data_IF_728883339035
#
_entry.id   IF_728883339035
#
_cell.length_a   1.000
_cell.length_b   1.000
_cell.length_c   1.000
_cell.angle_alpha   90.00
_cell.angle_beta   90.00
_cell.angle_gamma   90.00
#
_symmetry.space_group_name_H-M   'P 1'
#
loop_
_entity.id
_entity.type
_entity.pdbx_description
1 polymer ?
#
# COMPACT_ATOMS: atom_id res chain seq x y z
N UNK A 1 14.46 -2.84 -50.26
CA UNK A 1 13.47 -1.37 -49.69
C UNK A 1 12.26 -2.55 -49.32
N UNK A 2 12.48 -3.27 -47.61
CA UNK A 2 10.96 -4.19 -47.23
C UNK A 2 10.22 -3.11 -46.07
N UNK A 3 9.26 -2.50 -46.80
CA UNK A 3 8.60 -2.02 -45.50
C UNK A 3 8.08 -2.65 -44.51
N UNK A 4 8.87 -2.19 -43.14
CA UNK A 4 8.69 -2.48 -42.17
C UNK A 4 7.16 -2.50 -41.68
N UNK A 5 5.85 -3.58 -41.74
CA UNK A 5 4.52 -3.52 -41.11
C UNK A 5 4.78 -2.81 -39.45
N UNK A 6 4.17 -1.61 -39.93
CA UNK A 6 4.22 -1.05 -38.26
C UNK A 6 2.76 -2.07 -37.90
N UNK A 7 3.05 -3.10 -36.89
CA UNK A 7 2.07 -3.49 -36.13
C UNK A 7 1.01 -2.42 -34.99
N UNK A 8 -0.15 -2.19 -35.58
CA UNK A 8 -1.37 -1.56 -34.95
C UNK A 8 -0.97 -2.23 -33.81
N UNK A 9 -0.48 -1.54 -32.52
CA UNK A 9 -0.69 -1.71 -31.21
C UNK A 9 -2.18 -2.57 -31.08
N UNK A 10 -2.65 -3.15 -30.27
CA UNK A 10 -4.09 -3.50 -30.50
C UNK A 10 -3.83 -2.98 -28.94
N UNK A 11 -5.52 -1.70 -29.21
CA UNK A 11 -5.30 -1.46 -27.55
C UNK A 11 -6.00 -2.71 -26.65
N UNK A 12 -4.91 -3.48 -25.87
CA UNK A 12 -5.31 -3.93 -24.65
C UNK A 12 -6.24 -3.26 -23.69
N UNK A 13 -7.42 -3.68 -23.88
CA UNK A 13 -8.57 -3.55 -22.53
C UNK A 13 -7.45 -4.40 -21.41
N UNK A 14 -7.44 -4.08 -20.73
CA UNK A 14 -6.72 -4.49 -19.24
C UNK A 14 -7.91 -4.83 -18.61
N UNK A 15 -8.25 -5.84 -18.60
CA UNK A 15 -9.59 -6.10 -18.09
C UNK A 15 -10.12 -6.31 -16.25
N UNK A 16 -8.38 -6.54 -16.49
CA UNK A 16 -7.44 -6.70 -14.44
C UNK A 16 -7.61 -5.44 -14.02
N UNK A 17 -7.74 -4.50 -14.71
CA UNK A 17 -7.77 -2.80 -14.20
C UNK A 17 -9.18 -2.10 -13.53
N UNK A 18 -9.86 -2.97 -14.93
CA UNK A 18 -11.50 -2.66 -14.75
C UNK A 18 -12.01 -3.48 -13.36
N UNK A 19 -11.61 -4.72 -13.31
CA UNK A 19 -11.63 -5.57 -11.82
C UNK A 19 -11.52 -5.19 -10.92
N UNK A 20 -10.31 -4.58 -10.67
CA UNK A 20 -9.53 -4.68 -9.39
C UNK A 20 -10.39 -3.01 -9.09
N UNK A 21 -10.10 -2.03 -9.88
CA UNK A 21 -11.23 -0.90 -10.02
C UNK A 21 -12.82 -1.29 -8.92
N UNK A 22 -12.99 -1.92 -9.80
CA UNK A 22 -14.65 -2.32 -9.32
C UNK A 22 -14.22 -2.95 -7.95
N UNK A 23 -13.74 -3.99 -7.34
CA UNK A 23 -13.82 -5.11 -6.45
C UNK A 23 -13.12 -3.74 -5.30
N UNK A 24 -12.28 -2.95 -5.38
CA UNK A 24 -11.71 -1.92 -4.91
C UNK A 24 -12.51 -0.42 -4.57
N UNK A 25 -13.05 -0.37 -5.56
CA UNK A 25 -14.54 0.84 -5.70
C UNK A 25 -15.66 -0.04 -4.67
N UNK A 26 -16.16 -1.29 -4.70
CA UNK A 26 -16.83 -2.11 -3.83
C UNK A 26 -16.40 -2.00 -2.23
N UNK A 27 -15.23 -2.35 -1.97
CA UNK A 27 -14.64 -2.50 -0.55
C UNK A 27 -14.89 -1.07 0.36
N UNK A 28 -14.04 -0.07 -0.60
CA UNK A 28 -13.96 1.79 -0.59
C UNK A 28 -15.40 1.97 0.22
N UNK A 29 -16.39 1.88 -0.90
CA UNK A 29 -18.21 2.31 -0.83
C UNK A 29 -18.57 1.57 0.76
N UNK A 30 -18.17 0.70 1.18
CA UNK A 30 -18.43 -0.01 2.01
C UNK A 30 -18.16 0.43 3.17
N UNK A 31 -16.72 0.54 3.13
CA UNK A 31 -16.11 0.90 4.17
C UNK A 31 -15.80 2.52 4.68
N UNK A 32 -16.80 3.89 3.62
CA UNK A 32 -17.20 4.93 4.15
C UNK A 32 -18.94 4.77 3.94
N UNK A 33 -19.43 3.99 3.79
CA UNK A 33 -20.79 4.09 4.51
C UNK A 33 -21.13 3.14 5.50
N UNK A 34 -20.07 2.35 6.00
CA UNK A 34 -19.93 1.20 7.37
C UNK A 34 -21.15 2.37 8.58
N UNK A 35 -21.03 4.05 8.79
CA UNK A 35 -21.57 4.28 9.89
C UNK A 35 -23.15 4.00 9.44
N UNK A 36 -23.77 4.29 8.21
CA UNK A 36 -25.03 4.29 7.73
C UNK A 36 -25.76 2.52 7.53
N UNK A 37 -24.66 1.92 7.30
CA UNK A 37 -24.95 0.40 6.79
C UNK A 37 -25.31 -0.38 7.90
N UNK A 38 -24.05 -0.08 8.78
CA UNK A 38 -23.90 -1.07 10.08
C UNK A 38 -24.90 -0.70 11.21
N UNK A 39 -25.95 -1.65 11.68
CA UNK A 39 -26.74 -1.58 13.01
C UNK A 39 -26.07 -1.63 14.22
N UNK A 40 -24.82 -1.84 14.50
CA UNK A 40 -24.37 -1.98 15.64
C UNK A 40 -23.30 -0.85 15.97
N UNK A 41 -23.17 -0.36 17.21
CA UNK A 41 -21.95 0.28 17.12
C UNK A 41 -20.62 -0.42 17.66
N UNK A 42 -19.38 -0.50 16.54
CA UNK A 42 -18.25 -1.12 16.85
C UNK A 42 -17.72 -1.57 17.86
N UNK A 43 -17.72 -0.47 18.55
CA UNK A 43 -17.59 -0.80 20.34
C UNK A 43 -18.38 -1.05 20.96
N UNK A 44 -19.52 -0.93 20.84
CA UNK A 44 -20.59 -1.79 22.07
C UNK A 44 -20.23 -3.09 22.62
N UNK A 45 -20.20 -3.19 23.56
CA UNK A 45 -19.85 -4.62 24.32
C UNK A 45 -21.42 -5.17 24.73
N UNK A 46 -21.24 -6.62 24.40
CA UNK A 46 -22.85 -7.03 25.18
C UNK A 46 -22.38 -8.88 25.46
N UNK A 47 -21.76 -9.04 26.49
CA UNK A 47 -21.15 -10.17 27.41
C UNK A 47 -22.48 -11.34 27.15
N UNK A 48 -23.74 -11.12 26.98
CA UNK A 48 -24.79 -12.13 26.23
C UNK A 48 -24.38 -12.26 25.46
N UNK A 49 -24.31 -11.58 24.24
CA UNK A 49 -23.98 -12.48 22.59
C UNK A 49 -22.20 -13.20 22.85
N UNK A 50 -21.61 -12.90 23.90
CA UNK A 50 -20.29 -13.96 23.98
C UNK A 50 -20.43 -14.88 22.43
N UNK A 51 -19.44 -14.96 22.06
CA UNK A 51 -19.15 -15.78 20.89
C UNK A 51 -20.48 -16.42 19.48
N UNK A 52 -21.27 -15.96 19.53
CA UNK A 52 -22.18 -15.90 18.84
C UNK A 52 -22.45 -16.23 17.19
N UNK A 53 -22.56 -17.24 16.47
CA UNK A 53 -21.98 -17.58 15.43
C UNK A 53 -22.89 -17.03 14.43
N UNK A 54 -21.91 -16.69 13.38
CA UNK A 54 -22.68 -16.41 12.16
C UNK A 54 -24.04 -16.73 11.67
N UNK A 55 -25.17 -15.48 11.95
CA UNK A 55 -26.26 -15.73 12.18
C UNK A 55 -27.08 -14.64 11.54
N UNK A 56 -28.77 -14.45 11.55
CA UNK A 56 -29.50 -13.23 10.75
C UNK A 56 -29.55 -11.78 11.35
N UNK A 57 -28.74 -12.24 13.16
CA UNK A 57 -28.88 -11.29 14.11
C UNK A 57 -27.63 -10.59 13.67
N UNK A 58 -26.67 -11.44 13.47
CA UNK A 58 -24.85 -11.21 13.74
C UNK A 58 -24.63 -11.94 12.60
N UNK A 59 -24.38 -10.64 11.71
CA UNK A 59 -23.70 -11.59 9.98
C UNK A 59 -22.26 -12.13 10.02
N UNK A 60 -21.63 -12.10 10.66
CA UNK A 60 -20.38 -12.28 10.78
C UNK A 60 -20.27 -13.29 12.12
N UNK A 61 -21.15 -12.89 12.94
CA UNK A 61 -21.18 -13.42 14.31
C UNK A 61 -20.57 -12.47 15.40
N UNK A 62 -20.31 -12.82 16.84
CA UNK A 62 -19.91 -11.72 17.42
C UNK A 62 -18.26 -12.34 18.10
N UNK A 63 -17.63 -11.09 18.57
CA UNK A 63 -16.46 -11.70 19.48
C UNK A 63 -16.26 -12.04 20.70
N UNK A 64 -15.41 -12.03 21.58
CA UNK A 64 -15.04 -12.47 22.64
C UNK A 64 -15.82 -11.45 23.94
N UNK A 65 -16.10 -10.40 23.29
CA UNK A 65 -17.19 -8.84 23.99
C UNK A 65 -18.21 -9.10 23.58
N UNK A 66 -18.86 -9.89 22.79
CA UNK A 66 -20.56 -9.84 22.03
C UNK A 66 -20.47 -8.89 21.68
N UNK A 67 -19.03 -8.50 20.80
CA UNK A 67 -19.08 -7.21 19.62
C UNK A 67 -19.42 -7.80 18.51
N UNK A 68 -20.58 -6.75 17.65
CA UNK A 68 -20.69 -7.61 16.33
C UNK A 68 -19.99 -7.10 15.14
N UNK A 69 -19.36 -8.44 14.85
CA UNK A 69 -18.20 -9.01 13.99
C UNK A 69 -17.97 -8.07 12.56
N UNK A 70 -19.22 -8.06 11.89
CA UNK A 70 -19.46 -7.36 10.66
C UNK A 70 -19.50 -5.93 10.89
N UNK A 71 -19.62 -5.44 11.37
CA UNK A 71 -19.29 -3.86 11.87
C UNK A 71 -17.69 -3.65 12.32
N UNK A 72 -17.61 -4.21 12.97
CA UNK A 72 -16.12 -4.05 13.28
C UNK A 72 -14.87 -4.39 12.09
N UNK A 73 -15.46 -5.23 11.40
CA UNK A 73 -14.50 -5.26 10.02
C UNK A 73 -14.68 -4.56 8.78
N UNK A 74 -16.03 -3.82 8.91
CA UNK A 74 -16.06 -2.83 7.81
C UNK A 74 -15.50 -1.48 8.43
N UNK A 75 -15.72 -1.29 9.78
CA UNK A 75 -15.02 -0.24 10.26
C UNK A 75 -13.27 -0.28 10.61
N UNK A 76 -12.93 -1.57 10.66
CA UNK A 76 -11.64 -1.67 10.49
C UNK A 76 -10.75 -1.83 9.22
N UNK A 77 -11.83 -2.22 7.89
CA UNK A 77 -11.93 -1.91 6.34
C UNK A 77 -11.51 -0.14 6.07
N UNK A 78 -11.82 0.73 6.99
CA UNK A 78 -12.08 2.46 6.94
C UNK A 78 -10.79 2.67 7.79
N UNK A 79 -10.47 2.46 8.61
CA UNK A 79 -8.89 2.62 9.48
C UNK A 79 -7.86 1.94 8.58
N UNK A 80 -7.67 0.95 8.13
CA UNK A 80 -6.49 -0.23 7.67
C UNK A 80 -6.44 1.32 6.54
N UNK A 81 -7.54 0.88 5.30
CA UNK A 81 -7.23 1.46 4.26
C UNK A 81 -6.64 3.49 4.47
N UNK A 82 -7.03 3.77 4.91
CA UNK A 82 -6.54 5.50 5.35
C UNK A 82 -5.37 5.21 5.77
N UNK A 83 -4.81 4.30 6.92
CA UNK A 83 -3.48 4.12 7.24
C UNK A 83 -2.89 4.03 5.39
N UNK A 84 -3.36 2.96 5.35
CA UNK A 84 -2.34 2.54 4.29
C UNK A 84 -2.18 3.59 3.16
N UNK A 85 -3.43 4.47 3.02
CA UNK A 85 -2.98 5.34 1.57
C UNK A 85 -2.11 6.43 2.49
N UNK A 86 -2.46 7.12 3.34
CA UNK A 86 -1.78 8.11 4.29
C UNK A 86 -0.48 7.83 4.23
N UNK A 87 0.05 7.14 4.84
CA UNK A 87 1.61 6.25 5.22
C UNK A 87 2.13 6.18 3.91
N UNK A 88 1.98 5.86 2.52
CA UNK A 88 2.32 5.91 1.40
C UNK A 88 2.57 7.14 0.49
N UNK A 89 2.20 8.29 1.32
CA UNK A 89 1.93 9.70 0.16
C UNK A 89 3.33 10.03 0.34
N UNK A 90 3.80 9.94 1.35
CA UNK A 90 5.34 10.99 1.62
C UNK A 90 6.58 9.94 1.45
N UNK A 91 6.34 8.90 1.46
CA UNK A 91 7.33 7.67 0.70
C UNK A 91 7.44 7.78 -0.74
N UNK A 92 6.51 7.39 -1.45
CA UNK A 92 6.18 7.44 -2.78
C UNK A 92 7.22 9.07 -3.20
N UNK A 93 6.49 10.05 -2.48
CA UNK A 93 7.15 11.59 -3.31
C UNK A 93 8.59 11.56 -2.68
N UNK A 94 8.99 11.40 -1.84
CA UNK A 94 10.76 11.60 -1.36
C UNK A 94 11.83 10.89 -2.07
N UNK A 95 11.16 8.99 -2.03
CA UNK A 95 11.45 7.91 -3.25
C UNK A 95 12.14 8.93 -4.57
N UNK A 96 10.75 8.92 -5.29
CA UNK A 96 10.94 9.29 -6.80
C UNK A 96 11.81 10.54 -6.77
N UNK A 97 12.17 12.21 -5.72
CA UNK A 97 12.40 12.69 -5.94
C UNK A 97 14.18 12.94 -5.58
N UNK A 98 14.29 12.09 -4.42
CA UNK A 98 15.25 11.55 -4.14
C UNK A 98 16.30 10.45 -5.26
N UNK A 99 15.56 9.81 -5.73
CA UNK A 99 15.92 9.00 -7.01
C UNK A 99 16.07 9.42 -7.98
N UNK A 100 15.34 10.84 -8.51
CA UNK A 100 15.32 11.06 -9.85
C UNK A 100 16.50 12.15 -9.85
N UNK A 101 16.91 12.93 -8.52
CA UNK A 101 17.93 13.76 -8.23
C UNK A 101 19.64 12.63 -8.29
N UNK A 102 18.99 11.82 -7.52
CA UNK A 102 20.75 10.81 -7.65
C UNK A 102 21.02 10.31 -9.03
N UNK A 103 19.83 9.47 -9.61
CA UNK A 103 20.35 9.16 -11.37
C UNK A 103 20.85 9.58 -11.73
N UNK A 104 19.90 11.31 -12.03
CA UNK A 104 20.34 12.71 -12.92
C UNK A 104 21.97 12.86 -12.58
N UNK A 105 21.79 13.72 -11.75
CA UNK A 105 22.95 14.48 -11.59
C UNK A 105 24.14 13.53 -11.25
N UNK A 106 23.88 12.25 -10.58
CA UNK A 106 25.12 11.09 -10.39
C UNK A 106 25.70 11.69 -9.01
N UNK A 107 27.61 11.39 -9.24
CA UNK A 107 28.61 12.22 -8.29
C UNK A 107 27.88 11.58 -6.69
N UNK A 108 27.87 12.90 -6.19
CA UNK A 108 27.90 13.01 -4.51
C UNK A 108 26.55 12.81 -4.32
N UNK A 109 25.67 13.22 -4.82
CA UNK A 109 24.47 13.29 -4.69
C UNK A 109 24.05 11.64 -4.58
N UNK A 110 24.63 11.16 -5.75
CA UNK A 110 24.56 9.49 -5.97
C UNK A 110 24.75 8.65 -4.70
N UNK A 111 26.33 8.77 -4.57
CA UNK A 111 26.68 8.26 -3.78
C UNK A 111 25.85 8.23 -2.22
N UNK A 112 25.72 9.42 -2.10
CA UNK A 112 24.95 9.89 -0.03
C UNK A 112 23.53 9.36 -0.11
N UNK A 113 22.73 9.23 -1.67
CA UNK A 113 21.35 8.57 -2.02
C UNK A 113 21.74 6.67 -1.48
N UNK A 114 22.81 6.65 -2.12
CA UNK A 114 23.30 4.85 -2.31
C UNK A 114 23.50 4.49 -0.88
N UNK A 115 24.10 5.42 -0.28
CA UNK A 115 24.66 5.06 0.83
C UNK A 115 23.72 4.88 1.68
N UNK A 116 22.75 5.40 2.10
CA UNK A 116 21.48 5.91 2.94
C UNK A 116 20.72 4.40 2.80
N UNK A 117 20.39 4.02 1.22
CA UNK A 117 20.03 3.06 0.84
C UNK A 117 20.56 1.37 1.26
N UNK A 118 21.94 1.34 0.94
CA UNK A 118 22.57 0.72 0.98
C UNK A 118 22.33 0.25 2.76
N UNK A 119 22.82 0.70 3.75
CA UNK A 119 22.46 1.11 5.06
C UNK A 119 21.26 0.38 5.48
N UNK A 120 19.99 0.73 4.93
CA UNK A 120 18.93 0.06 5.48
C UNK A 120 18.57 -1.15 4.78
N UNK A 121 19.01 -1.26 3.27
CA UNK A 121 18.91 -2.81 2.86
C UNK A 121 19.52 -3.97 3.73
N UNK A 122 20.75 -3.31 4.17
CA UNK A 122 21.56 -4.58 4.78
C UNK A 122 21.03 -5.40 5.88
N UNK A 123 19.60 -4.59 6.68
CA UNK A 123 18.97 -5.30 7.19
C UNK A 123 17.25 -6.02 6.93
N UNK A 124 17.47 -7.15 7.57
CA UNK A 124 15.84 -8.06 6.99
C UNK A 124 14.53 -7.08 7.39
N UNK A 125 13.97 -6.96 5.74
CA UNK A 125 13.41 -5.45 6.16
C UNK A 125 12.27 -5.48 7.10
N UNK A 126 11.55 -6.94 7.17
CA UNK A 126 10.21 -6.89 8.55
C UNK A 126 10.90 -6.80 9.66
N UNK A 127 12.42 -7.05 9.68
CA UNK A 127 12.67 -7.18 11.26
C UNK A 127 12.99 -5.52 11.86
N UNK A 128 13.17 -4.57 10.42
CA UNK A 128 13.36 -3.50 10.61
C UNK A 128 12.37 -2.63 11.03
N UNK A 129 11.22 -2.67 10.22
CA UNK A 129 10.00 -2.63 10.42
C UNK A 129 9.32 -2.33 11.61
N UNK A 130 9.76 -4.00 12.37
CA UNK A 130 9.42 -4.42 13.81
C UNK A 130 9.72 -3.61 14.80
N UNK A 131 11.13 -3.06 14.29
CA UNK A 131 12.04 -2.27 15.46
C UNK A 131 11.73 -0.76 15.21
N UNK A 132 11.38 -0.42 13.99
CA UNK A 132 11.40 1.27 14.49
C UNK A 132 10.00 1.38 14.76
N UNK A 133 8.57 0.23 14.32
CA UNK A 133 7.60 0.51 14.73
C UNK A 133 7.30 0.64 16.37
N UNK A 134 7.87 -0.76 17.08
CA UNK A 134 8.22 -0.97 18.29
C UNK A 134 8.66 0.53 19.20
N UNK A 135 9.83 0.85 18.11
CA UNK A 135 10.56 1.95 19.11
C UNK A 135 9.88 3.87 18.64
N UNK A 136 8.89 3.78 17.89
CA UNK A 136 8.58 4.48 17.66
C UNK A 136 7.23 4.73 18.94
N UNK A 137 6.63 4.06 19.42
CA UNK A 137 5.16 3.36 20.08
C UNK A 137 4.15 3.11 19.24
N UNK A 138 3.35 2.39 19.94
CA UNK A 138 2.32 1.41 19.73
C UNK A 138 1.14 3.00 18.59
N UNK A 139 0.65 2.31 17.54
CA UNK A 139 -0.68 3.29 17.14
C UNK A 139 -0.48 3.35 15.49
N UNK A 140 -0.66 4.21 15.04
CA UNK A 140 -0.94 4.40 13.75
C UNK A 140 -0.05 5.54 13.45
N UNK A 141 0.81 6.17 14.46
CA UNK A 141 1.91 7.17 14.59
C UNK A 141 3.32 5.95 14.27
N UNK A 142 3.11 5.02 14.52
CA UNK A 142 3.97 4.17 14.86
C UNK A 142 4.44 3.75 13.42
N UNK A 143 3.11 3.14 12.74
CA UNK A 143 2.83 2.95 11.34
C UNK A 143 3.98 4.03 10.02
N UNK A 144 3.24 5.24 10.31
CA UNK A 144 3.92 6.51 9.59
C UNK A 144 5.27 6.44 9.51
N UNK A 145 5.63 7.27 10.86
CA UNK A 145 7.19 6.92 10.89
C UNK A 145 7.91 5.93 10.25
N UNK A 146 7.24 4.82 10.88
CA UNK A 146 8.44 3.15 9.74
C UNK A 146 8.44 3.52 8.74
N UNK A 147 6.93 3.97 8.02
CA UNK A 147 6.87 3.40 6.77
C UNK A 147 7.83 5.20 6.23
N UNK A 148 7.82 6.08 6.80
CA UNK A 148 8.76 7.60 6.41
C UNK A 148 9.89 7.20 6.22
N UNK A 149 10.80 6.15 7.25
CA UNK A 149 11.79 6.01 7.25
C UNK A 149 12.32 5.11 6.04
N UNK A 150 11.44 3.81 5.61
CA UNK A 150 11.71 2.46 5.10
C UNK A 150 11.55 2.90 3.58
N UNK A 151 10.32 3.46 3.46
CA UNK A 151 9.14 3.18 2.47
C UNK A 151 9.44 3.81 1.21
N UNK A 152 10.57 4.48 1.39
CA UNK A 152 10.82 5.45 -0.15
C UNK A 152 12.14 4.75 -0.41
N UNK A 153 12.53 3.90 -0.17
CA UNK A 153 13.63 3.15 -0.51
C UNK A 153 13.53 2.33 -1.78
N UNK A 154 12.44 1.64 -2.38
CA UNK A 154 11.75 0.98 -3.29
C UNK A 154 11.45 2.27 -4.36
N UNK A 155 10.90 2.68 -4.40
CA UNK A 155 10.50 4.17 -5.12
C UNK A 155 12.29 4.38 -5.31
N UNK A 156 12.68 5.52 -4.55
CA UNK A 156 13.96 6.02 -4.93
C UNK A 156 14.89 4.87 -5.36
N UNK A 157 15.00 3.37 -5.40
CA UNK A 157 15.70 2.61 -6.22
C UNK A 157 15.44 2.54 -7.83
N UNK A 158 14.25 2.64 -8.23
CA UNK A 158 13.64 2.79 -9.46
C UNK A 158 13.55 3.97 -10.16
N UNK A 159 13.18 5.05 -9.62
CA UNK A 159 13.54 6.54 -10.03
C UNK A 159 15.14 6.20 -10.36
N UNK A 160 16.14 6.39 -9.60
CA UNK A 160 17.52 6.42 -9.25
C UNK A 160 17.83 5.71 -11.02
N UNK A 161 17.67 4.12 -11.03
CA UNK A 161 17.28 3.75 -12.05
C UNK A 161 17.35 4.22 -13.53
N UNK A 162 15.76 4.38 -13.24
CA UNK A 162 15.36 5.05 -14.82
C UNK A 162 15.77 6.46 -14.90
N UNK A 163 16.31 7.32 -14.52
CA UNK A 163 16.62 8.80 -14.55
C UNK A 163 18.08 8.29 -14.65
N UNK A 164 18.98 7.35 -14.56
CA UNK A 164 20.35 7.35 -15.14
C UNK A 164 20.44 7.07 -16.49
N UNK A 165 19.36 5.97 -16.80
CA UNK A 165 19.10 5.09 -17.87
C UNK A 165 18.95 6.46 -19.00
N UNK A 166 17.82 7.40 -18.64
CA UNK A 166 17.14 8.73 -19.72
C UNK A 166 18.10 9.65 -19.80
N UNK A 167 18.93 10.08 -19.03
CA UNK A 167 19.44 11.23 -18.73
C UNK A 167 20.46 11.53 -20.03
N UNK A 168 20.79 10.10 -20.46
CA UNK A 168 21.75 10.02 -21.93
C UNK A 168 20.97 9.80 -22.99
N UNK A 169 19.48 10.23 -23.57
CA UNK A 169 18.68 9.77 -23.97
C UNK A 169 18.85 11.08 -25.03
N UNK A 170 18.47 11.07 -26.34
CA UNK A 170 18.66 12.08 -27.54
C UNK A 170 18.12 13.01 -27.35
N UNK A 171 16.33 13.00 -26.61
CA UNK A 171 15.83 13.93 -26.42
C UNK A 171 16.33 15.02 -25.32
N UNK A 172 16.60 14.29 -24.15
CA UNK A 172 17.15 15.03 -23.12
C UNK A 172 18.47 15.60 -24.14
N UNK A 173 19.81 15.45 -24.33
CA UNK A 173 20.32 16.05 -25.43
C UNK A 173 20.25 17.27 -26.19
N UNK A 174 19.21 17.21 -26.61
CA UNK A 174 18.67 17.98 -27.35
C UNK A 174 17.80 19.03 -26.57
N UNK A 175 16.89 18.86 -25.27
CA UNK A 175 16.45 19.52 -24.45
C UNK A 175 17.84 20.66 -23.94
N UNK A 176 19.35 19.85 -23.49
CA UNK A 176 20.34 20.52 -22.78
C UNK A 176 20.80 21.56 -24.03
N UNK A 177 20.38 21.32 -25.37
CA UNK A 177 21.25 21.74 -26.51
C UNK A 177 20.47 22.96 -26.57
N UNK A 178 18.74 22.98 -26.18
CA UNK A 178 17.80 24.11 -26.45
C UNK A 178 18.13 25.13 -24.67
N UNK A 179 19.01 24.87 -24.18
CA UNK A 179 19.33 25.47 -22.95
C UNK A 179 18.31 25.49 -21.62
N UNK A 180 17.60 24.20 -22.05
CA UNK A 180 16.68 23.96 -20.74
C UNK A 180 17.61 23.65 -19.62
N UNK A 181 17.27 24.18 -18.25
CA UNK A 181 17.77 24.28 -16.85
C UNK A 181 17.39 23.16 -16.43
N UNK A 182 18.80 22.64 -15.40
CA UNK A 182 18.40 20.71 -14.80
C UNK A 182 16.68 20.55 -14.53
N UNK A 183 16.30 21.82 -13.90
CA UNK A 183 15.55 21.19 -12.93
C UNK A 183 13.70 21.96 -13.91
N UNK A 184 13.94 22.02 -14.85
CA UNK A 184 13.14 22.15 -16.04
C UNK A 184 13.42 20.55 -16.73
N UNK A 185 14.49 20.01 -16.72
CA UNK A 185 14.51 18.38 -17.60
C UNK A 185 14.13 17.36 -16.40
N UNK A 186 14.09 18.14 -15.32
CA UNK A 186 13.79 16.38 -14.07
C UNK A 186 12.22 16.77 -14.04
N UNK A 187 11.99 17.54 -14.03
CA UNK A 187 9.93 17.90 -13.90
C UNK A 187 9.67 17.44 -15.08
N UNK A 188 9.93 18.17 -16.34
CA UNK A 188 8.86 18.22 -17.01
C UNK A 188 9.34 17.03 -17.91
N UNK A 189 10.61 16.32 -18.49
CA UNK A 189 11.15 15.43 -19.53
C UNK A 189 11.18 14.64 -18.70
N UNK A 190 12.01 14.25 -17.40
CA UNK A 190 11.98 13.02 -16.70
C UNK A 190 10.94 12.54 -15.91
N UNK A 191 10.54 13.36 -15.10
CA UNK A 191 9.40 12.78 -13.89
C UNK A 191 8.17 12.35 -14.68
N UNK A 192 7.39 13.04 -15.92
CA UNK A 192 6.77 11.96 -16.67
C UNK A 192 6.87 10.57 -17.36
N UNK A 193 7.74 10.44 -17.22
CA UNK A 193 8.62 9.10 -18.14
C UNK A 193 8.60 7.96 -16.94
N UNK A 194 8.81 8.80 -15.77
CA UNK A 194 9.18 8.08 -14.44
C UNK A 194 7.91 7.42 -13.89
N UNK A 195 7.03 8.12 -13.82
CA UNK A 195 5.81 8.12 -12.94
C UNK A 195 4.89 6.98 -13.07
N UNK A 196 4.70 6.57 -14.90
CA UNK A 196 4.00 5.49 -14.96
C UNK A 196 4.54 4.33 -14.22
N UNK A 197 5.44 3.95 -14.42
CA UNK A 197 6.56 2.64 -13.62
C UNK A 197 6.20 3.09 -12.35
N UNK A 198 6.41 4.09 -11.76
CA UNK A 198 6.43 4.30 -10.03
C UNK A 198 4.96 4.14 -9.85
N UNK A 199 3.68 4.47 -10.26
CA UNK A 199 2.35 4.08 -10.11
C UNK A 199 2.52 2.70 -10.06
N UNK A 200 2.77 1.74 -10.66
CA UNK A 200 2.68 0.12 -10.99
C UNK A 200 3.25 -0.12 -9.77
N UNK A 201 4.57 0.23 -9.41
CA UNK A 201 5.11 0.31 -7.97
C UNK A 201 4.41 0.43 -6.83
N UNK A 202 3.79 1.59 -6.99
CA UNK A 202 2.72 1.72 -5.79
C UNK A 202 1.71 1.21 -5.45
N UNK A 203 1.39 0.63 -6.45
CA UNK A 203 -0.12 -0.60 -6.46
C UNK A 203 0.65 -2.18 -5.29
N UNK A 204 2.22 -2.31 -6.06
CA UNK A 204 2.22 -3.38 -5.54
C UNK A 204 2.86 -3.19 -3.77
N UNK A 205 3.27 -1.83 -3.71
CA UNK A 205 3.67 -1.75 -2.06
C UNK A 205 3.18 -1.55 -1.71
N UNK A 206 1.30 -0.40 -2.01
CA UNK A 206 0.63 -0.71 -1.36
C UNK A 206 0.08 -2.14 -0.61
N UNK A 207 0.49 -3.13 -1.35
CA UNK A 207 -0.07 -4.78 -1.20
C UNK A 207 0.69 -4.96 -0.12
N UNK A 208 2.16 -4.63 0.09
CA UNK A 208 3.16 -5.32 0.96
C UNK A 208 3.00 -4.00 2.97
N UNK A 209 2.60 -2.65 2.54
CA UNK A 209 2.09 -1.91 3.45
C UNK A 209 0.70 -2.75 4.21
N UNK A 210 -0.12 -3.20 3.09
CA UNK A 210 -0.96 -3.67 4.18
C UNK A 210 -0.54 -4.98 5.09
N UNK A 211 0.18 -5.52 4.71
CA UNK A 211 0.87 -6.44 5.25
C UNK A 211 1.72 -6.43 6.39
N UNK A 212 2.15 -5.54 6.19
CA UNK A 212 2.78 -4.84 7.61
C UNK A 212 2.11 -4.25 8.58
N UNK A 213 0.97 -3.70 8.49
CA UNK A 213 -0.37 -3.03 9.11
C UNK A 213 -0.64 -4.08 9.78
N UNK A 214 -1.40 -5.15 9.13
CA UNK A 214 -2.08 -6.52 9.60
C UNK A 214 -0.80 -7.54 10.57
N UNK A 215 0.01 -7.44 10.36
CA UNK A 215 1.48 -8.08 10.92
C UNK A 215 1.53 -6.82 12.15
N UNK A 216 1.89 -5.51 12.37
CA UNK A 216 2.00 -5.04 13.09
C UNK A 216 0.66 -5.20 14.32
N UNK A 217 -0.31 -4.85 13.39
CA UNK A 217 -1.37 -5.03 14.28
C UNK A 217 -2.05 -6.44 15.62
N UNK A 218 -1.84 -7.80 14.33
CA UNK A 218 -1.31 -8.76 14.82
C UNK A 218 -0.25 -9.34 16.20
N UNK A 219 0.89 -8.80 16.20
CA UNK A 219 1.45 -8.77 17.26
C UNK A 219 1.27 -7.61 18.23
N UNK A 220 0.70 -6.90 17.93
CA UNK A 220 0.02 -5.92 19.41
C UNK A 220 0.42 -4.29 19.29
N UNK A 221 1.42 -4.10 17.71
CA UNK A 221 2.43 -3.46 18.06
C UNK A 221 1.78 -2.19 17.36
N UNK A 222 0.98 -2.23 16.51
CA UNK A 222 -0.32 -1.67 15.36
C UNK A 222 -0.66 -0.74 16.04
N UNK A 223 -1.98 -0.67 15.70
CA UNK A 223 -3.26 0.28 16.19
C UNK A 223 -4.05 -0.26 17.32
N UNK A 224 -4.38 1.18 18.42
CA UNK A 224 -4.44 0.80 19.86
C UNK A 224 -5.68 0.13 20.00
N UNK A 225 -6.34 -0.58 20.60
CA UNK A 225 -7.63 -0.57 21.08
C UNK A 225 -8.32 0.85 21.73
N UNK A 226 -9.72 0.74 21.49
CA UNK A 226 -10.82 -0.40 21.14
C UNK A 226 -10.88 -0.08 19.70
N UNK A 227 -9.98 0.88 18.71
CA UNK A 227 -10.47 1.23 17.56
C UNK A 227 -10.08 0.12 16.48
N UNK A 228 -11.08 -0.60 15.56
CA UNK A 228 -10.95 -2.08 14.67
C UNK A 228 -10.10 -1.98 13.84
N UNK A 229 -9.01 -2.76 13.71
CA UNK A 229 -8.25 -3.34 12.32
C UNK A 229 -8.28 -4.59 12.57
N UNK A 230 -7.98 -4.89 10.93
CA UNK A 230 -8.21 -6.24 10.81
C UNK A 230 -6.68 -7.23 11.55
N UNK A 231 -5.83 -6.59 11.67
CA UNK A 231 -4.85 -7.43 12.39
C UNK A 231 -4.83 -7.85 13.39
N UNK A 232 -5.51 -6.89 14.74
CA UNK A 232 -5.59 -6.88 16.23
C UNK A 232 -7.04 -8.20 15.89
N UNK A 233 -8.09 -8.13 14.96
CA UNK A 233 -8.95 -8.90 14.82
C UNK A 233 -9.07 -10.10 14.91
N UNK A 234 -7.61 -10.70 14.05
CA UNK A 234 -7.55 -11.87 13.46
C UNK A 234 -6.53 -12.62 14.59
N UNK A 235 -5.34 -11.38 15.31
CA UNK A 235 -5.04 -11.99 16.46
C UNK A 235 -5.58 -12.05 17.87
N UNK A 236 -6.81 -11.61 17.86
CA UNK A 236 -7.88 -11.72 19.09
C UNK A 236 -8.49 -13.12 18.67
N UNK A 237 -9.01 -12.96 17.42
CA UNK A 237 -9.50 -14.60 17.12
C UNK A 237 -8.90 -15.79 17.45
N UNK A 238 -7.61 -15.71 17.16
CA UNK A 238 -6.86 -16.91 16.99
C UNK A 238 -6.74 -18.32 18.29
N UNK A 239 -7.02 -17.39 19.34
CA UNK A 239 -7.53 -18.09 20.52
C UNK A 239 -8.64 -18.55 20.72
N UNK A 240 -9.70 -18.67 19.62
CA UNK A 240 -10.81 -18.65 20.08
C UNK A 240 -11.19 -19.86 18.25
N UNK A 241 -10.10 -19.81 17.68
CA UNK A 241 -9.74 -20.91 15.91
C UNK A 241 -10.72 -21.70 16.07
N UNK A 242 -10.72 -22.81 17.28
CA UNK A 242 -11.11 -24.15 17.30
C UNK A 242 -12.71 -24.27 17.84
N UNK A 243 -13.44 -22.78 17.80
CA UNK A 243 -14.80 -23.15 18.25
C UNK A 243 -15.42 -21.68 17.53
N UNK A 244 -14.45 -21.11 16.89
CA UNK A 244 -14.91 -19.52 16.86
C UNK A 244 -14.09 -18.79 15.27
N UNK A 245 -13.70 -19.95 14.39
CA UNK A 245 -13.25 -19.82 13.14
C UNK A 245 -13.38 -17.82 12.97
N UNK A 246 -14.73 -17.80 12.22
CA UNK A 246 -15.25 -16.71 11.60
C UNK A 246 -14.17 -15.27 12.40
N UNK A 247 -14.20 -15.47 13.76
CA UNK A 247 -13.38 -14.18 14.44
C UNK A 247 -11.82 -14.04 13.21
N UNK A 248 -11.19 -14.73 13.34
CA UNK A 248 -10.00 -14.53 12.05
C UNK A 248 -9.87 -14.77 10.50
N UNK A 249 -10.80 -16.17 10.25
CA UNK A 249 -11.49 -16.04 8.98
C UNK A 249 -11.70 -14.87 8.33
N UNK A 250 -12.78 -14.34 8.64
CA UNK A 250 -13.45 -13.42 8.31
C UNK A 250 -13.03 -11.94 7.98
N UNK A 251 -12.07 -11.37 9.06
CA UNK A 251 -11.23 -10.13 8.79
C UNK A 251 -10.01 -10.49 8.00
N UNK A 252 -9.48 -11.82 7.83
CA UNK A 252 -8.41 -12.38 7.03
C UNK A 252 -8.93 -12.06 5.40
N UNK A 253 -10.22 -12.43 5.42
CA UNK A 253 -10.20 -12.65 4.23
C UNK A 253 -10.25 -11.10 3.61
N UNK A 254 -10.96 -10.14 3.98
CA UNK A 254 -11.03 -8.65 3.68
C UNK A 254 -9.62 -8.24 3.39
N UNK A 255 -8.51 -8.86 4.05
CA UNK A 255 -7.05 -8.23 3.83
C UNK A 255 -7.20 -9.01 2.58
N UNK A 256 -7.21 -10.31 2.17
CA UNK A 256 -6.79 -11.11 1.04
C UNK A 256 -7.73 -10.10 -0.49
N UNK A 257 -8.64 -10.07 0.13
CA UNK A 257 -9.89 -9.02 -1.10
C UNK A 257 -9.22 -7.47 -1.31
N UNK A 258 -8.21 -7.23 -0.40
CA UNK A 258 -8.04 -5.71 -0.83
C UNK A 258 -6.73 -6.21 -1.48
N UNK A 259 -5.68 -7.21 -1.08
CA UNK A 259 -4.28 -7.52 -1.47
C UNK A 259 -4.67 -7.80 -3.38
N UNK A 260 -5.86 -8.99 -3.53
CA UNK A 260 -6.20 -9.12 -4.99
C UNK A 260 -6.89 -7.93 -5.90
N UNK A 261 -7.47 -7.32 -5.07
CA UNK A 261 -7.67 -5.90 -5.76
C UNK A 261 -6.62 -5.10 -6.30
N UNK A 262 -5.86 -4.57 -5.48
CA UNK A 262 -4.60 -3.61 -5.60
C UNK A 262 -3.54 -4.48 -6.49
N UNK A 263 -3.37 -6.08 -6.45
CA UNK A 263 -2.77 -6.70 -7.37
C UNK A 263 -3.16 -6.92 -8.88
N UNK A 264 -4.71 -6.63 -9.10
CA UNK A 264 -5.44 -6.07 -9.96
C UNK A 264 -5.23 -5.06 -10.62
N UNK A 265 -5.15 -4.19 -9.99
CA UNK A 265 -5.04 -2.28 -10.57
C UNK A 265 -3.54 -2.72 -11.06
N UNK A 266 -2.72 -3.33 -10.09
CA UNK A 266 -1.47 -3.25 -10.74
C UNK A 266 -0.99 -3.58 -11.97
N UNK A 267 -1.27 -4.62 -12.44
CA UNK A 267 -1.42 -5.67 -13.05
C UNK A 267 -1.75 -4.73 -14.45
N UNK A 268 -3.31 -4.36 -14.01
CA UNK A 268 -4.27 -3.96 -15.61
C UNK A 268 -3.21 -2.20 -15.59
N UNK A 269 -2.37 -1.88 -14.80
CA UNK A 269 -1.68 -0.30 -14.85
C UNK A 269 -0.46 -0.92 -15.53
N UNK A 270 0.48 -1.65 -15.11
CA UNK A 270 1.42 -2.10 -16.33
C UNK A 270 1.47 -2.45 -17.66
N UNK A 271 0.50 -3.23 -17.94
CA UNK A 271 -0.72 -3.41 -19.13
C UNK A 271 -0.61 -2.09 -20.17
N UNK A 272 -1.48 -0.89 -19.47
CA UNK A 272 -1.79 0.46 -19.53
C UNK A 272 -0.47 0.96 -20.51
N UNK A 273 0.76 1.09 -19.47
CA UNK A 273 1.70 1.69 -19.82
C UNK A 273 2.99 1.08 -20.82
N UNK A 274 2.79 0.01 -21.23
CA UNK A 274 3.55 -0.93 -21.78
C UNK A 274 3.13 -0.54 -23.50
#
# INVERSE_FOLDING_TARGET
MKQAKRKKLKKTHAPTLWIGLFMMGILVVLAVLAPVICPYDPLEQNLAEFLQAPGAKHLFGTDQLGRDLFTRTLYAARTDLWIMVMAEIAPFIIGIFLGMAAGYFGGAIDWLVGMASDTFIAFPFYLLVIVIAFASGAGSHGIFITYLLVGWLIYCKVARGQSAALKNSEWIAAAKILGYSDIRILFCELLPNIIPQAIVLLMTDMVGLLVIIVTLGYLGIGISPPTPDWGTMISEGQTFMTNAWWLSVLPGMFVVYTGVALSFIGDGLADRFR
#
